data_IF_724981650173
#
_entry.id   IF_724981650173
#
_cell.length_a   1.000
_cell.length_b   1.000
_cell.length_c   1.000
_cell.angle_alpha   90.00
_cell.angle_beta   90.00
_cell.angle_gamma   90.00
#
_symmetry.space_group_name_H-M   'P 1'
#
loop_
_entity.id
_entity.type
_entity.pdbx_description
1 polymer ?
#
# COMPACT_ATOMS: atom_id res chain seq x y z
N UNK A 1 23.33 16.67 13.81
CA UNK A 1 22.57 16.28 15.04
C UNK A 1 22.43 14.96 14.98
N UNK A 2 22.80 14.06 15.24
CA UNK A 2 22.93 12.63 15.42
C UNK A 2 22.26 12.45 16.97
N UNK A 3 21.21 11.46 16.71
CA UNK A 3 20.18 10.82 18.09
C UNK A 3 18.88 11.43 18.19
N UNK A 4 17.96 11.14 17.02
CA UNK A 4 16.53 10.76 17.92
C UNK A 4 16.09 9.60 17.13
N UNK A 5 15.31 8.59 18.03
CA UNK A 5 14.37 7.92 17.50
C UNK A 5 13.11 8.63 17.06
N UNK A 6 12.83 8.74 15.66
CA UNK A 6 11.72 9.64 15.26
C UNK A 6 10.83 8.72 15.35
N UNK A 7 9.72 8.88 15.72
CA UNK A 7 8.27 8.06 15.56
C UNK A 7 8.02 7.62 14.06
N UNK A 8 7.58 6.22 14.28
CA UNK A 8 6.86 5.81 13.09
C UNK A 8 5.49 7.19 12.85
N UNK A 9 5.73 8.26 11.59
CA UNK A 9 4.55 8.87 10.95
C UNK A 9 3.91 8.26 10.21
N UNK A 10 2.39 8.08 10.16
CA UNK A 10 1.64 7.52 9.31
C UNK A 10 0.62 9.09 8.63
N UNK A 11 0.58 9.21 7.18
CA UNK A 11 -0.22 10.18 6.77
C UNK A 11 -1.81 9.84 7.49
N UNK A 12 -2.27 8.24 7.39
CA UNK A 12 -3.77 7.80 7.54
C UNK A 12 -2.93 6.09 8.21
N UNK A 13 -3.30 5.76 9.26
CA UNK A 13 -3.63 4.55 9.68
C UNK A 13 -4.97 4.12 10.23
N UNK A 14 -5.06 3.11 9.57
CA UNK A 14 -6.89 2.53 9.99
C UNK A 14 -6.72 0.98 10.28
N UNK A 15 -6.07 0.66 11.53
CA UNK A 15 -6.79 -0.95 11.73
C UNK A 15 -7.56 -1.15 13.03
N UNK A 16 -8.03 -2.32 12.82
CA UNK A 16 -9.20 -2.81 13.49
C UNK A 16 -10.48 -1.91 13.43
N UNK A 17 -10.86 -0.97 12.40
CA UNK A 17 -11.77 -0.42 11.96
C UNK A 17 -12.93 -1.12 11.21
N UNK A 18 -14.65 -0.63 11.42
CA UNK A 18 -15.20 -1.29 10.47
C UNK A 18 -16.01 0.07 9.97
N UNK A 19 -16.80 -0.46 9.15
CA UNK A 19 -18.20 0.36 8.23
C UNK A 19 -17.10 1.75 7.95
N UNK A 20 -16.40 1.93 7.08
CA UNK A 20 -15.80 3.32 6.50
C UNK A 20 -15.51 2.94 5.29
N UNK A 21 -15.72 4.98 4.52
CA UNK A 21 -15.30 4.94 3.53
C UNK A 21 -13.94 6.45 3.24
N UNK A 22 -12.84 6.48 2.84
CA UNK A 22 -12.66 6.86 2.64
C UNK A 22 -12.59 7.67 0.95
N UNK A 23 -12.74 8.67 0.74
CA UNK A 23 -12.81 9.01 -0.90
C UNK A 23 -12.38 10.53 -0.48
N UNK A 24 -11.61 10.84 -1.91
CA UNK A 24 -11.61 12.29 -2.63
C UNK A 24 -9.88 12.71 -1.34
N UNK A 25 -9.50 11.89 -0.66
CA UNK A 25 -8.41 12.38 0.10
C UNK A 25 -7.14 12.27 -0.30
N UNK A 26 -6.42 13.14 -0.07
CA UNK A 26 -4.65 13.11 -0.26
C UNK A 26 -4.11 13.26 0.87
N UNK A 27 -3.21 11.61 0.75
CA UNK A 27 -1.80 11.68 1.65
C UNK A 27 -0.79 12.30 1.36
N UNK A 28 0.36 12.21 1.79
CA UNK A 28 1.84 12.48 1.52
C UNK A 28 2.88 12.81 2.61
N UNK A 29 4.04 13.02 2.52
CA UNK A 29 5.29 13.04 3.09
C UNK A 29 5.27 12.46 4.57
N UNK A 30 4.16 10.88 4.70
CA UNK A 30 4.60 10.50 5.43
C UNK A 30 5.75 9.71 5.76
N UNK A 31 6.49 9.25 7.12
CA UNK A 31 7.87 9.01 7.09
C UNK A 31 8.05 7.07 7.33
N UNK A 32 6.73 6.82 8.01
CA UNK A 32 6.46 4.99 7.72
C UNK A 32 5.03 5.01 6.10
N UNK A 33 4.01 4.74 6.38
CA UNK A 33 3.26 4.50 5.29
C UNK A 33 2.37 5.71 5.12
N UNK A 34 1.76 6.36 3.90
CA UNK A 34 1.41 7.39 3.33
C UNK A 34 0.06 6.98 3.65
N UNK A 35 -0.68 5.71 3.68
CA UNK A 35 -1.88 5.68 4.03
C UNK A 35 -1.96 4.13 4.26
N UNK A 36 -2.71 3.64 5.39
CA UNK A 36 -2.88 2.24 5.53
C UNK A 36 -3.85 1.83 6.12
N UNK A 37 -4.50 0.76 5.60
CA UNK A 37 -5.74 0.30 5.68
C UNK A 37 -5.92 -1.11 5.87
N UNK A 38 -5.84 -2.04 7.01
CA UNK A 38 -5.45 -3.61 7.62
C UNK A 38 -5.94 -3.70 8.69
N UNK A 39 -6.86 -4.85 8.69
CA UNK A 39 -7.58 -5.66 10.23
C UNK A 39 -8.49 -4.96 10.12
N UNK A 40 -9.43 -4.17 8.88
CA UNK A 40 -10.41 -3.75 9.25
C UNK A 40 -11.78 -4.70 8.46
N UNK A 41 -13.14 -3.89 8.59
CA UNK A 41 -14.19 -4.75 8.13
C UNK A 41 -15.27 -3.54 7.58
N UNK A 42 -15.42 -4.24 5.62
CA UNK A 42 -16.29 -3.78 5.29
C UNK A 42 -15.88 -1.84 4.97
N UNK A 43 -14.57 -2.01 4.65
CA UNK A 43 -14.33 -0.90 3.89
C UNK A 43 -14.31 -0.39 2.63
N UNK A 44 -13.79 1.20 1.87
CA UNK A 44 -13.61 1.31 0.48
C UNK A 44 -12.77 2.49 0.78
N UNK A 45 -11.42 2.59 -0.16
CA UNK A 45 -11.06 3.39 -0.46
C UNK A 45 -10.76 3.84 -2.04
N UNK A 46 -11.20 4.66 -1.94
CA UNK A 46 -11.54 5.33 -3.39
C UNK A 46 -11.61 6.60 -3.84
N UNK A 47 -11.35 7.02 -5.20
CA UNK A 47 -10.58 8.94 -5.79
C UNK A 47 -9.81 9.59 -5.02
N UNK A 48 -8.81 8.59 -4.01
CA UNK A 48 -7.70 8.93 -3.57
C UNK A 48 -6.01 9.64 -3.89
N UNK A 49 -5.21 10.41 -3.67
CA UNK A 49 -3.99 10.10 -3.96
C UNK A 49 -3.06 10.09 -2.88
N UNK A 50 -2.34 8.85 -3.05
CA UNK A 50 -1.17 8.72 -2.35
C UNK A 50 -0.05 8.95 -2.89
N UNK A 51 0.54 10.38 -2.65
CA UNK A 51 1.76 10.47 -3.00
C UNK A 51 2.69 10.85 -2.11
N UNK A 52 4.14 10.19 -3.15
CA UNK A 52 5.45 10.54 -1.98
C UNK A 52 5.09 10.82 -0.74
N UNK A 53 6.06 9.69 -0.50
CA UNK A 53 6.28 8.97 0.95
C UNK A 53 7.94 9.67 1.22
N UNK A 54 7.64 10.00 2.72
CA UNK A 54 8.98 10.65 3.06
C UNK A 54 10.56 9.85 2.77
N UNK A 55 11.03 9.63 2.12
CA UNK A 55 12.49 8.20 1.86
C UNK A 55 13.42 8.64 2.54
N UNK A 56 14.82 8.41 3.23
CA UNK A 56 15.53 8.38 3.41
C UNK A 56 15.22 9.49 4.36
N UNK A 57 14.55 9.27 5.39
CA UNK A 57 13.84 10.20 6.15
C UNK A 57 14.55 10.08 7.71
N UNK A 58 13.88 10.94 8.93
CA UNK A 58 14.35 10.43 9.93
C UNK A 58 13.99 9.15 10.86
N UNK A 59 13.49 8.24 9.86
CA UNK A 59 12.84 6.74 10.14
C UNK A 59 14.18 5.87 10.84
N UNK A 60 14.35 5.68 12.63
CA UNK A 60 14.87 4.39 13.20
C UNK A 60 15.06 3.16 12.60
N UNK A 61 14.43 2.63 11.32
CA UNK A 61 14.78 1.72 10.69
C UNK A 61 15.32 1.88 9.79
N UNK A 62 15.67 2.92 9.02
CA UNK A 62 16.40 3.18 8.15
C UNK A 62 15.27 4.05 6.87
N UNK A 63 15.84 3.63 5.31
CA UNK A 63 14.62 4.08 4.38
C UNK A 63 13.40 3.65 4.14
N UNK A 64 12.16 3.90 4.47
CA UNK A 64 11.33 3.64 5.04
C UNK A 64 10.15 5.00 4.05
N UNK A 65 10.20 4.82 3.04
CA UNK A 65 9.23 5.28 1.74
C UNK A 65 7.75 4.59 1.21
N UNK A 66 6.63 4.27 2.20
CA UNK A 66 5.90 3.72 1.60
C UNK A 66 4.43 4.22 1.18
N UNK A 67 3.66 3.86 0.33
CA UNK A 67 2.41 4.03 -0.02
C UNK A 67 1.80 3.36 1.26
N UNK A 68 1.20 2.08 1.34
CA UNK A 68 0.41 1.35 2.16
C UNK A 68 0.85 -0.20 2.32
N UNK A 69 -0.27 -0.16 3.43
CA UNK A 69 -0.20 -1.97 3.61
C UNK A 69 -2.35 -1.37 3.49
N UNK A 70 -2.40 -2.50 2.93
CA UNK A 70 -3.78 -2.62 2.45
C UNK A 70 -4.68 -4.21 2.53
N UNK A 71 -5.65 -4.09 3.43
CA UNK A 71 -6.03 -5.43 3.24
C UNK A 71 -7.90 -5.53 3.71
N UNK A 72 -8.28 -6.46 4.61
CA UNK A 72 -9.57 -6.72 5.41
C UNK A 72 -10.64 -7.34 4.68
N UNK A 73 -11.53 -7.76 5.66
CA UNK A 73 -12.82 -8.46 5.33
C UNK A 73 -13.73 -7.64 4.56
N UNK A 74 -13.36 -7.61 3.81
CA UNK A 74 -14.52 -7.52 2.96
C UNK A 74 -14.57 -6.02 2.44
N UNK A 75 -13.29 -5.72 1.66
CA UNK A 75 -12.12 -3.78 1.52
C UNK A 75 -12.01 -4.17 -0.13
N UNK A 76 -12.67 -3.16 -0.56
CA UNK A 76 -12.81 -2.38 -1.92
C UNK A 76 -11.78 -1.06 -1.52
N UNK A 77 -10.71 -1.20 -3.01
CA UNK A 77 -9.72 -0.45 -3.25
C UNK A 77 -9.81 0.30 -4.83
N UNK A 78 -10.58 0.96 -5.09
CA UNK A 78 -10.96 1.82 -6.70
C UNK A 78 -10.36 3.06 -6.55
N UNK A 79 -10.00 2.91 -8.18
CA UNK A 79 -10.13 4.33 -8.66
C UNK A 79 -9.17 5.54 -7.89
N UNK A 80 -8.07 4.95 -7.13
CA UNK A 80 -6.77 5.63 -6.40
C UNK A 80 -5.49 5.69 -7.00
N UNK A 81 -5.30 6.99 -7.44
CA UNK A 81 -3.67 7.32 -7.63
C UNK A 81 -2.81 7.25 -6.92
N UNK A 82 -1.47 6.41 -6.96
CA UNK A 82 -0.55 5.99 -5.78
C UNK A 82 0.82 6.11 -6.66
N UNK A 83 1.60 6.95 -6.43
CA UNK A 83 2.42 7.52 -6.77
C UNK A 83 4.22 7.97 -6.34
N UNK A 84 4.77 7.73 -6.37
CA UNK A 84 6.18 8.20 -5.85
C UNK A 84 6.79 7.83 -4.48
N UNK A 85 6.54 6.55 -4.48
CA UNK A 85 6.74 5.64 -3.00
C UNK A 85 8.07 4.88 -3.66
N UNK A 86 8.94 4.47 -2.19
CA UNK A 86 9.87 3.61 -2.49
C UNK A 86 9.89 2.01 -2.44
N UNK A 87 9.12 1.95 -1.60
CA UNK A 87 8.18 0.56 -1.77
C UNK A 87 7.22 0.45 -1.42
N UNK A 88 6.57 -0.73 -0.93
CA UNK A 88 4.96 -1.10 -0.37
C UNK A 88 4.02 -0.18 -1.13
N UNK A 89 4.39 -0.11 -2.73
CA UNK A 89 3.64 0.97 -3.83
C UNK A 89 1.88 0.44 -3.57
N UNK A 90 2.19 -0.59 -3.29
CA UNK A 90 0.71 -1.43 -2.59
C UNK A 90 1.32 -2.83 -1.94
N UNK A 91 1.10 -3.06 -0.69
CA UNK A 91 1.65 -4.39 -0.11
C UNK A 91 -0.15 -4.71 0.92
N UNK A 92 -0.26 -5.83 0.12
CA UNK A 92 -1.62 -6.57 0.31
C UNK A 92 -1.32 -7.22 1.92
N UNK A 93 -2.24 -6.83 2.91
CA UNK A 93 -2.35 -8.15 3.97
C UNK A 93 -3.46 -9.01 3.80
N UNK A 94 -3.04 -10.34 4.05
CA UNK A 94 -4.02 -11.17 3.84
C UNK A 94 -4.40 -11.91 5.48
N UNK A 95 -4.92 -13.15 5.52
CA UNK A 95 -5.22 -13.37 6.65
C UNK A 95 -4.25 -13.75 7.93
N UNK A 96 -4.21 -12.88 8.88
CA UNK A 96 -3.08 -12.88 9.37
C UNK A 96 -3.81 -12.56 10.97
N UNK A 97 -3.21 -13.04 12.38
CA UNK A 97 -3.60 -12.88 13.34
C UNK A 97 -5.43 -12.43 14.11
N UNK A 98 -5.96 -11.69 14.05
CA UNK A 98 -7.45 -11.48 14.53
C UNK A 98 -8.02 -11.54 13.31
N UNK A 99 -7.43 -11.20 11.54
CA UNK A 99 -8.35 -11.26 10.67
C UNK A 99 -8.25 -12.99 10.03
N UNK A 100 -9.51 -13.22 9.81
CA UNK A 100 -9.33 -15.01 10.07
C UNK A 100 -9.76 -15.29 7.88
N UNK A 101 -9.99 -13.94 7.60
CA UNK A 101 -10.29 -14.02 6.20
C UNK A 101 -10.17 -12.30 5.71
N UNK A 102 -9.42 -12.40 4.51
CA UNK A 102 -8.99 -11.26 4.08
C UNK A 102 -9.81 -11.34 2.39
N UNK A 103 -11.12 -10.47 2.31
CA UNK A 103 -11.61 -10.45 0.72
C UNK A 103 -11.41 -9.31 0.33
N UNK A 104 -10.27 -8.66 -0.43
CA UNK A 104 -10.09 -7.70 -1.34
C UNK A 104 -10.16 -7.43 -2.44
N UNK A 105 -11.05 -6.09 -3.05
CA UNK A 105 -11.81 -5.47 -4.26
C UNK A 105 -10.62 -4.98 -4.70
N UNK A 106 -9.33 -4.98 -5.67
CA UNK A 106 -8.47 -3.81 -6.21
C UNK A 106 -8.62 -3.64 -7.63
N UNK A 107 -9.45 -2.59 -7.99
CA UNK A 107 -9.63 -2.21 -9.07
C UNK A 107 -9.11 -0.66 -9.62
N UNK A 108 -9.04 -0.60 -11.03
CA UNK A 108 -9.41 0.78 -11.43
C UNK A 108 -8.20 1.84 -10.60
N UNK A 109 -6.90 1.10 -10.34
CA UNK A 109 -6.61 1.61 -9.57
C UNK A 109 -5.05 2.40 -10.41
N UNK A 110 -4.30 3.73 -10.38
CA UNK A 110 -2.88 3.76 -10.94
C UNK A 110 -1.80 4.26 -9.93
N UNK A 111 -1.07 3.11 -10.41
CA UNK A 111 0.43 2.95 -9.72
C UNK A 111 1.65 3.37 -10.87
N UNK A 112 1.87 4.56 -10.36
CA UNK A 112 3.48 5.12 -10.93
C UNK A 112 4.36 5.59 -10.20
N UNK A 113 6.05 5.10 -10.97
CA UNK A 113 6.79 5.70 -10.39
C UNK A 113 7.46 5.14 -9.14
N UNK A 114 6.87 3.79 -9.15
CA UNK A 114 7.65 2.98 -7.63
C UNK A 114 8.77 2.55 -7.57
N UNK A 115 9.52 2.43 -6.65
CA UNK A 115 10.68 2.23 -6.25
C UNK A 115 10.89 0.83 -6.66
N UNK A 116 11.11 0.01 -5.74
CA UNK A 116 11.84 -1.03 -5.32
C UNK A 116 11.11 -1.98 -6.62
N UNK A 117 11.36 -3.41 -6.49
CA UNK A 117 10.98 -4.43 -7.58
C UNK A 117 9.31 -4.35 -8.22
N UNK A 118 8.57 -4.11 -7.09
CA UNK A 118 7.08 -4.63 -7.27
C UNK A 118 6.13 -3.47 -6.85
N UNK A 119 5.32 -3.12 -7.82
CA UNK A 119 4.32 -1.85 -7.78
C UNK A 119 3.33 -2.58 -6.71
N UNK A 120 2.45 -4.06 -6.62
CA UNK A 120 2.01 -4.53 -5.27
C UNK A 120 2.17 -6.31 -5.23
N UNK A 121 2.15 -6.17 -4.22
CA UNK A 121 2.27 -7.79 -3.54
C UNK A 121 1.62 -7.94 -2.16
N UNK A 122 1.96 -9.60 -1.81
CA UNK A 122 1.56 -9.48 -0.96
C UNK A 122 0.31 -10.77 -0.57
N UNK A 123 -0.45 -10.48 0.09
CA UNK A 123 -1.59 -11.11 0.77
C UNK A 123 -1.62 -12.63 1.26
N UNK A 124 -0.74 -12.58 2.39
CA UNK A 124 -0.43 -14.14 2.72
C UNK A 124 -0.86 -14.42 4.06
N UNK A 125 -0.86 -15.76 4.13
CA UNK A 125 -1.81 -16.16 4.85
C UNK A 125 -0.93 -17.00 6.11
N UNK A 126 -1.35 -15.99 7.19
CA UNK A 126 -0.13 -16.70 7.81
C UNK A 126 -0.88 -17.42 9.51
N UNK A 127 -2.39 -17.43 9.33
CA UNK A 127 -2.79 -18.51 10.23
C UNK A 127 -3.26 -19.59 9.80
N UNK A 128 -3.67 -20.58 10.61
CA UNK A 128 -4.09 -21.62 10.35
C UNK A 128 -5.77 -22.09 10.35
N UNK A 129 -6.31 -21.98 9.41
CA UNK A 129 -7.98 -21.91 8.70
C UNK A 129 -8.13 -20.71 8.79
N UNK A 130 -7.11 -19.63 8.11
CA UNK A 130 -7.53 -17.93 7.15
C UNK A 130 -7.76 -18.58 6.07
N UNK A 131 -8.28 -17.44 5.47
CA UNK A 131 -8.66 -17.27 3.97
C UNK A 131 -8.20 -15.77 3.50
N UNK A 132 -8.19 -16.02 2.20
CA UNK A 132 -7.84 -15.07 1.35
C UNK A 132 -7.71 -15.12 0.22
N UNK A 133 -8.80 -13.91 -0.35
CA UNK A 133 -8.92 -13.47 -2.07
C UNK A 133 -8.95 -12.26 -2.12
N UNK A 134 -7.90 -12.11 -3.53
CA UNK A 134 -7.55 -10.97 -3.76
C UNK A 134 -7.90 -10.82 -5.32
N UNK A 135 -8.75 -9.76 -5.75
CA UNK A 135 -8.79 -9.79 -6.93
C UNK A 135 -8.51 -8.51 -7.49
N UNK A 136 -7.83 -8.63 -8.34
CA UNK A 136 -6.88 -7.85 -9.11
C UNK A 136 -7.35 -6.88 -10.96
N UNK A 137 -8.29 -6.03 -10.95
CA UNK A 137 -8.85 -6.00 -11.86
C UNK A 137 -8.44 -4.32 -12.36
N UNK A 138 -8.24 -4.18 -13.92
CA UNK A 138 -8.32 -3.16 -14.61
C UNK A 138 -6.83 -1.93 -14.14
N UNK A 139 -6.23 -2.29 -12.95
CA UNK A 139 -5.25 -1.50 -12.30
C UNK A 139 -3.57 -1.24 -14.11
N UNK A 140 -3.72 0.15 -13.71
CA UNK A 140 -2.99 0.29 -14.46
C UNK A 140 -1.47 0.53 -13.92
N UNK A 141 -0.38 -0.26 -14.50
CA UNK A 141 1.12 0.16 -13.83
C UNK A 141 1.76 0.77 -14.61
N UNK A 142 2.62 2.12 -14.30
CA UNK A 142 3.17 2.64 -15.39
C UNK A 142 4.65 3.27 -14.41
N UNK A 143 5.96 2.20 -14.85
CA UNK A 143 6.78 2.40 -14.43
C UNK A 143 7.72 3.81 -14.55
N UNK A 144 8.58 4.58 -13.89
CA UNK A 144 9.02 6.14 -13.75
C UNK A 144 10.54 5.61 -13.34
N UNK A 145 10.92 6.87 -13.56
CA UNK A 145 12.38 6.54 -13.20
C UNK A 145 12.88 6.79 -12.62
N UNK A 146 12.38 6.18 -10.76
CA UNK A 146 12.82 5.50 -9.94
C UNK A 146 12.57 4.20 -9.90
N UNK A 147 11.53 3.54 -10.64
CA UNK A 147 11.14 1.98 -10.83
C UNK A 147 12.48 1.28 -11.53
N UNK A 148 13.20 0.67 -10.40
CA UNK A 148 13.55 -0.36 -10.71
C UNK A 148 13.64 -1.49 -11.92
N UNK A 149 14.58 -1.24 -12.81
CA UNK A 149 14.23 -2.46 -13.41
C UNK A 149 14.70 -3.57 -13.46
N UNK A 150 13.22 -4.54 -13.27
CA UNK A 150 13.46 -6.23 -13.06
C UNK A 150 14.39 -7.16 -14.57
N UNK A 151 15.88 -6.85 -14.08
CA UNK A 151 17.21 -7.42 -14.87
C UNK A 151 16.92 -7.09 -16.08
N UNK A 152 16.99 -6.31 -16.91
CA UNK A 152 18.01 -5.46 -18.00
C UNK A 152 17.05 -6.87 -19.56
N UNK A 153 17.60 -6.01 -20.75
CA UNK A 153 15.82 -5.36 -20.68
C UNK A 153 15.19 -6.50 -22.10
N UNK A 154 14.06 -6.11 -22.50
CA UNK A 154 13.34 -6.47 -23.54
C UNK A 154 12.48 -5.30 -24.45
N UNK A 155 12.71 -4.78 -25.21
CA UNK A 155 11.88 -4.31 -26.56
C UNK A 155 11.36 -5.13 -26.71
N UNK A 156 9.82 -5.06 -26.83
CA UNK A 156 8.89 -5.50 -27.55
C UNK A 156 7.69 -4.55 -28.38
N UNK A 157 7.90 -4.37 -30.07
CA UNK A 157 7.73 -5.84 -31.19
C UNK A 157 7.06 -6.70 -30.67
#
# INVERSE_FOLDING_TARGET
>A
MSGSNSPAVYGINMENCKNFIVDHCSFSWAIEEVATFYDNKNSTVQWCLLSESLNSSFNGKGDHGYAGVWGGQYASYHHNLIAHHHSRAIRFNGARAHDTTAVVDYRNNVIYNWGNSNAAYGNEIEIKGGSGQLNLVNNYYKAGPATRPTGQPTSLK
#
